data_IF_808175179635
#
_entry.id   IF_808175179635
#
_cell.length_a   1.000
_cell.length_b   1.000
_cell.length_c   1.000
_cell.angle_alpha   90.00
_cell.angle_beta   90.00
_cell.angle_gamma   90.00
#
_symmetry.space_group_name_H-M   'P 1'
#
loop_
_entity.id
_entity.type
_entity.pdbx_description
1 polymer ?
#
# COMPACT_ATOMS: atom_id res chain seq x y z
N UNK A 1 -20.76 16.10 -0.06
CA UNK A 1 -20.06 15.56 -1.72
C UNK A 1 -20.75 14.36 -1.92
N UNK A 2 -20.60 13.69 -2.89
CA UNK A 2 -20.86 12.65 -3.82
C UNK A 2 -19.48 11.37 -3.21
N UNK A 3 -19.06 11.03 -2.35
CA UNK A 3 -17.46 10.31 -2.26
C UNK A 3 -17.78 8.86 -3.07
N UNK A 4 -18.99 8.40 -3.41
CA UNK A 4 -18.78 7.21 -4.27
C UNK A 4 -19.09 7.57 -5.47
N UNK A 5 -18.93 8.81 -6.41
CA UNK A 5 -19.12 9.49 -7.75
C UNK A 5 -17.92 8.40 -8.80
N UNK A 6 -17.05 7.48 -8.26
CA UNK A 6 -16.12 6.73 -8.91
C UNK A 6 -16.35 5.24 -8.46
N UNK A 7 -17.36 4.96 -8.10
CA UNK A 7 -18.07 3.63 -7.39
C UNK A 7 -18.48 2.72 -9.18
N UNK A 8 -17.88 1.84 -9.03
CA UNK A 8 -18.71 0.87 -10.55
C UNK A 8 -18.57 1.41 -12.05
N UNK A 9 -17.58 2.70 -12.30
CA UNK A 9 -16.76 2.97 -13.33
C UNK A 9 -16.47 2.32 -13.98
N UNK A 10 -15.83 2.44 -14.90
CA UNK A 10 -14.93 1.39 -15.63
C UNK A 10 -13.49 1.98 -15.33
N UNK A 11 -12.37 0.66 -15.13
CA UNK A 11 -11.37 0.38 -14.92
C UNK A 11 -10.50 1.62 -15.17
N UNK A 12 -10.61 1.68 -16.61
CA UNK A 12 -9.75 2.55 -17.54
C UNK A 12 -10.03 4.09 -16.33
N UNK A 13 -11.49 4.77 -16.04
CA UNK A 13 -11.76 5.73 -15.32
C UNK A 13 -11.33 5.66 -13.78
N UNK A 14 -11.38 4.75 -13.10
CA UNK A 14 -10.49 4.55 -11.92
C UNK A 14 -9.41 4.50 -11.91
N UNK A 15 -8.87 4.27 -12.67
CA UNK A 15 -7.37 4.47 -12.82
C UNK A 15 -6.88 5.68 -13.12
N UNK A 16 -7.40 6.27 -14.53
CA UNK A 16 -7.04 7.72 -14.32
C UNK A 16 -7.41 8.94 -13.31
N UNK A 17 -8.34 8.37 -12.54
CA UNK A 17 -8.82 9.28 -11.45
C UNK A 17 -7.56 8.51 -10.32
N UNK A 18 -7.63 7.82 -9.80
CA UNK A 18 -6.31 7.11 -8.93
C UNK A 18 -4.90 7.87 -8.91
N UNK A 19 -4.27 8.05 -10.27
CA UNK A 19 -2.94 8.19 -10.50
C UNK A 19 -2.82 9.89 -10.32
N UNK A 20 -4.27 10.85 -10.89
CA UNK A 20 -4.46 11.90 -10.67
C UNK A 20 -4.66 12.15 -8.76
N UNK A 21 -4.98 11.58 -8.45
CA UNK A 21 -5.04 11.51 -6.73
C UNK A 21 -3.63 11.51 -6.00
N UNK A 22 -2.95 10.30 -6.79
CA UNK A 22 -2.17 10.37 -6.03
C UNK A 22 -0.67 11.74 -6.38
N UNK A 23 -0.86 11.92 -7.58
CA UNK A 23 0.24 12.74 -8.04
C UNK A 23 -0.26 14.16 -7.84
N UNK A 24 -1.04 14.43 -7.25
CA UNK A 24 -1.86 15.63 -6.55
C UNK A 24 -1.65 16.08 -4.95
N UNK A 25 -1.42 14.36 -4.65
CA UNK A 25 -1.27 14.16 -2.85
C UNK A 25 0.55 14.98 -2.68
N UNK A 26 0.84 16.14 -2.44
CA UNK A 26 1.89 16.50 -1.80
C UNK A 26 3.17 15.03 -1.57
N UNK A 27 2.51 14.96 -0.53
CA UNK A 27 3.53 13.49 0.56
C UNK A 27 3.55 12.57 -0.80
N UNK A 28 3.08 12.05 -1.13
CA UNK A 28 2.67 11.12 -2.26
C UNK A 28 4.10 11.18 -3.23
N UNK A 29 3.58 12.38 -3.98
CA UNK A 29 4.15 12.63 -4.97
C UNK A 29 6.14 12.64 -4.63
N UNK A 30 6.11 13.31 -3.39
CA UNK A 30 7.64 13.53 -2.87
C UNK A 30 8.11 12.45 -2.56
N UNK A 31 7.30 11.37 -2.13
CA UNK A 31 7.38 9.85 -1.17
C UNK A 31 8.01 9.13 -2.81
N UNK A 32 7.33 9.04 -3.51
CA UNK A 32 7.61 8.89 -5.37
C UNK A 32 8.84 8.88 -6.01
N UNK A 33 9.14 10.59 -5.68
CA UNK A 33 10.55 10.88 -6.16
C UNK A 33 11.70 10.62 -5.52
N UNK A 34 11.77 10.79 -4.07
CA UNK A 34 12.11 10.24 -3.42
C UNK A 34 12.94 8.64 -3.19
N UNK A 35 11.68 7.86 -3.64
CA UNK A 35 12.01 6.04 -3.87
C UNK A 35 12.40 5.62 -4.97
N UNK A 36 12.39 6.82 -5.97
CA UNK A 36 12.50 6.11 -7.33
C UNK A 36 14.56 6.65 -7.34
N UNK A 37 14.66 7.87 -6.39
CA UNK A 37 16.24 7.97 -6.15
C UNK A 37 17.08 7.07 -5.23
N UNK A 38 16.60 6.27 -4.65
CA UNK A 38 16.92 4.91 -4.19
C UNK A 38 17.23 4.03 -5.09
N UNK A 39 16.76 3.92 -6.26
CA UNK A 39 16.76 2.99 -7.23
C UNK A 39 17.08 1.38 -6.77
N UNK A 40 16.08 1.19 -5.43
CA UNK A 40 15.95 -0.18 -5.26
C UNK A 40 15.37 -0.95 -5.87
N UNK A 41 15.93 -2.16 -6.13
CA UNK A 41 15.28 -3.61 -7.07
C UNK A 41 13.72 -3.77 -7.09
N UNK A 42 13.15 -3.60 -7.88
CA UNK A 42 11.74 -3.89 -8.61
C UNK A 42 10.88 -2.66 -6.84
N UNK A 43 11.36 -1.88 -6.84
CA UNK A 43 10.60 -1.09 -5.46
C UNK A 43 9.07 -0.43 -5.85
N UNK A 44 8.24 -0.74 -5.17
CA UNK A 44 6.76 -0.58 -4.96
C UNK A 44 6.87 0.60 -3.42
N UNK A 45 5.84 1.94 -3.64
CA UNK A 45 5.17 2.28 -2.75
C UNK A 45 4.05 1.84 -2.38
N UNK A 46 3.42 1.20 -1.43
CA UNK A 46 2.31 0.57 -1.08
C UNK A 46 1.29 0.95 0.10
N UNK A 47 0.50 0.24 0.50
CA UNK A 47 -0.21 0.37 1.69
C UNK A 47 -1.17 1.31 1.70
N UNK A 48 -1.14 2.16 3.05
CA UNK A 48 -2.01 2.89 3.73
C UNK A 48 -2.23 4.25 3.21
N UNK A 49 -1.08 4.78 2.74
CA UNK A 49 -0.48 6.12 1.99
C UNK A 49 -2.08 6.54 1.21
N UNK A 50 -1.83 5.25 -0.03
CA UNK A 50 -2.58 5.17 -1.32
C UNK A 50 -3.75 5.16 -0.68
N UNK A 51 -4.96 4.07 -0.49
CA UNK A 51 -6.08 4.32 -0.56
C UNK A 51 -6.73 5.05 0.50
N UNK A 52 -5.91 5.61 2.00
CA UNK A 52 -6.53 6.70 2.62
C UNK A 52 -6.13 8.38 1.95
N UNK A 53 -5.47 8.47 0.97
CA UNK A 53 -5.14 9.43 0.44
C UNK A 53 -6.52 9.62 -0.63
N UNK A 54 -6.85 8.67 -1.00
CA UNK A 54 -7.87 8.68 -1.66
C UNK A 54 -9.44 8.95 -1.17
N UNK A 55 -9.66 8.31 -0.21
CA UNK A 55 -10.61 8.38 0.86
C UNK A 55 -10.69 9.55 1.15
N UNK A 56 -9.14 10.33 1.76
CA UNK A 56 -9.31 11.69 2.19
C UNK A 56 -9.69 12.60 1.03
N UNK A 57 -9.55 12.67 -0.22
CA UNK A 57 -9.84 13.70 -1.76
C UNK A 57 -11.07 13.08 -1.53
N UNK A 58 -11.52 12.17 -1.69
CA UNK A 58 -13.00 11.77 -1.97
C UNK A 58 -14.38 12.43 -0.59
N UNK A 59 -13.69 12.46 0.40
CA UNK A 59 -14.66 13.03 1.49
C UNK A 59 -13.90 14.07 1.68
N UNK A 60 -13.05 15.10 1.71
CA UNK A 60 -13.05 16.22 1.67
C UNK A 60 -11.85 16.40 3.13
N UNK A 61 -11.26 15.22 3.14
CA UNK A 61 -10.43 15.82 4.47
C UNK A 61 -8.75 15.76 4.26
N UNK A 62 -7.96 16.79 4.64
CA UNK A 62 -7.14 16.90 4.68
C UNK A 62 -5.77 15.61 4.25
N UNK A 63 -5.10 16.28 3.56
CA UNK A 63 -4.49 14.84 2.48
C UNK A 63 -3.73 13.94 3.50
N UNK A 64 -2.92 14.57 4.62
CA UNK A 64 -2.36 13.18 5.65
C UNK A 64 -2.89 12.81 6.38
N UNK A 65 -4.79 12.78 6.21
CA UNK A 65 -5.43 12.27 7.44
C UNK A 65 -5.42 10.75 7.12
N UNK A 66 -5.22 10.63 8.72
CA UNK A 66 -5.12 8.93 9.06
C UNK A 66 -3.87 8.06 8.61
N UNK A 67 -2.89 8.80 7.63
CA UNK A 67 -1.83 8.32 6.98
C UNK A 67 -0.85 8.27 8.38
N UNK A 68 0.28 7.30 8.75
CA UNK A 68 0.47 7.20 9.53
C UNK A 68 2.51 6.84 9.42
N UNK A 69 2.41 6.28 8.10
CA UNK A 69 3.67 6.18 7.61
C UNK A 69 3.69 5.92 6.30
N UNK A 70 4.71 6.07 4.87
CA UNK A 70 4.90 5.43 3.64
C UNK A 70 5.59 4.44 3.98
N UNK A 71 5.18 2.91 3.27
CA UNK A 71 5.67 2.06 3.16
C UNK A 71 6.15 1.50 1.73
N UNK A 72 7.64 1.28 1.26
CA UNK A 72 8.43 0.42 0.40
C UNK A 72 8.22 -0.63 0.53
N UNK A 73 7.85 -1.13 -0.08
CA UNK A 73 8.53 -2.62 -0.77
C UNK A 73 9.35 -2.88 -1.56
N UNK A 74 10.35 -3.62 -1.73
CA UNK A 74 11.40 -3.95 -2.58
C UNK A 74 11.88 -5.20 -2.50
N UNK A 75 12.15 -5.64 -4.18
CA UNK A 75 12.66 -7.30 -3.69
C UNK A 75 14.30 -7.35 -4.25
N UNK A 76 14.76 -7.63 -3.31
CA UNK A 76 16.85 -8.23 -3.48
C UNK A 76 16.31 -9.48 -3.32
N UNK A 77 16.08 -10.57 -4.10
CA UNK A 77 16.17 -12.14 -3.75
C UNK A 77 17.71 -12.55 -3.90
N UNK A 78 19.14 -11.52 -3.87
CA UNK A 78 20.61 -11.81 -4.22
C UNK A 78 21.58 -11.79 -2.79
N UNK A 79 21.05 -11.17 -2.05
CA UNK A 79 21.38 -10.98 -0.92
C UNK A 79 20.12 -11.19 0.48
N UNK A 80 19.76 -12.02 1.23
CA UNK A 80 18.88 -12.13 2.06
C UNK A 80 19.49 -11.91 3.67
N UNK A 81 20.42 -11.56 3.78
CA UNK A 81 20.73 -11.10 5.04
C UNK A 81 20.53 -9.94 5.42
N UNK A 82 20.23 -9.51 7.30
CA UNK A 82 19.58 -8.05 7.96
C UNK A 82 20.88 -7.10 7.48
N UNK A 83 21.90 -6.85 7.07
CA UNK A 83 22.64 -6.38 6.86
C UNK A 83 22.43 -5.42 4.94
N UNK A 84 21.91 -6.70 4.94
CA UNK A 84 21.96 -5.90 3.27
C UNK A 84 20.37 -5.37 3.37
N UNK A 85 19.07 -5.53 4.14
CA UNK A 85 17.78 -4.90 4.53
C UNK A 85 18.27 -3.61 5.12
N UNK A 86 18.90 -3.71 6.25
CA UNK A 86 19.52 -2.20 7.23
C UNK A 86 20.04 -1.29 6.36
N UNK A 87 21.04 -1.63 5.45
CA UNK A 87 21.67 -0.70 4.10
C UNK A 87 21.19 0.18 3.48
N UNK A 88 19.57 -0.75 3.48
CA UNK A 88 18.61 -0.11 2.38
C UNK A 88 17.70 0.67 3.30
N UNK A 89 17.52 0.76 4.56
CA UNK A 89 17.22 1.30 5.02
C UNK A 89 17.73 2.71 6.14
N UNK A 90 19.39 2.35 6.02
CA UNK A 90 20.18 3.86 6.44
C UNK A 90 20.14 4.17 4.84
N UNK A 91 20.30 3.92 3.82
CA UNK A 91 19.67 4.75 2.60
C UNK A 91 18.60 5.43 2.49
N UNK A 92 17.42 4.68 2.65
CA UNK A 92 15.99 5.53 2.76
C UNK A 92 16.47 6.21 3.80
N UNK A 93 16.38 6.45 5.11
CA UNK A 93 16.77 7.21 6.15
C UNK A 93 17.31 8.87 5.46
N UNK A 94 18.29 8.15 4.98
CA UNK A 94 18.80 9.79 4.65
C UNK A 94 17.81 9.87 3.28
N UNK A 95 17.68 9.78 2.37
CA UNK A 95 16.80 9.96 1.14
C UNK A 95 15.44 10.92 1.57
N UNK A 96 14.96 10.17 2.53
CA UNK A 96 13.44 10.74 3.53
C UNK A 96 14.07 11.71 4.89
N UNK A 97 15.34 11.90 4.74
CA UNK A 97 15.42 13.47 5.60
C UNK A 97 14.71 14.56 5.68
N UNK A 98 14.34 15.13 6.93
CA UNK A 98 13.22 16.01 6.50
C UNK A 98 11.89 15.85 6.60
N UNK A 99 11.46 14.45 5.77
CA UNK A 99 10.39 13.84 5.47
C UNK A 99 9.02 14.17 6.52
N UNK A 100 7.64 14.48 5.90
CA UNK A 100 6.75 14.91 7.24
C UNK A 100 6.04 13.48 8.10
N UNK A 101 6.88 12.40 6.98
CA UNK A 101 6.23 10.89 8.04
C UNK A 101 7.32 9.80 8.25
N UNK A 102 7.07 9.18 8.96
CA UNK A 102 7.90 7.39 9.11
C UNK A 102 7.82 7.11 7.67
N UNK A 103 8.99 6.39 7.13
CA UNK A 103 9.46 5.71 6.33
C UNK A 103 9.77 4.23 6.34
N UNK A 104 9.01 3.59 6.17
CA UNK A 104 9.39 1.89 6.43
C UNK A 104 9.74 1.16 4.88
N UNK A 105 11.11 0.83 5.18
CA UNK A 105 11.57 0.34 3.68
C UNK A 105 11.31 -1.05 3.96
N UNK A 106 11.53 -2.68 3.05
CA UNK A 106 11.14 -3.78 3.26
C UNK A 106 11.64 -4.51 2.05
N UNK A 107 12.66 -5.36 2.54
CA UNK A 107 13.40 -6.64 1.42
C UNK A 107 11.56 -7.27 1.67
N UNK A 108 10.90 -7.74 0.71
CA UNK A 108 10.13 -8.31 -0.07
C UNK A 108 10.59 -10.08 0.14
N UNK A 109 11.79 -10.45 -0.50
CA UNK A 109 12.72 -11.31 -0.49
C UNK A 109 12.62 -11.96 0.93
N UNK A 110 12.93 -11.11 1.99
CA UNK A 110 13.12 -11.65 2.95
C UNK A 110 11.71 -12.13 3.68
N UNK A 111 10.80 -11.88 3.50
CA UNK A 111 9.55 -12.07 4.51
C UNK A 111 9.32 -13.12 5.11
N UNK A 112 9.55 -13.97 4.24
CA UNK A 112 9.20 -15.53 4.91
C UNK A 112 10.26 -16.04 5.66
N UNK A 113 11.47 -15.39 6.21
CA UNK A 113 12.40 -15.88 7.38
C UNK A 113 11.61 -15.46 8.89
N UNK A 114 11.05 -14.27 8.70
CA UNK A 114 10.55 -13.38 10.34
C UNK A 114 8.99 -13.92 10.10
N UNK A 115 8.12 -14.15 9.02
CA UNK A 115 6.84 -13.90 9.58
C UNK A 115 5.82 -14.94 9.92
N UNK A 116 6.38 -16.12 9.98
CA UNK A 116 6.01 -17.07 10.65
C UNK A 116 6.31 -17.49 12.11
N UNK A 117 7.60 -16.68 12.60
CA UNK A 117 7.80 -16.22 14.08
C UNK A 117 6.72 -15.45 14.65
N UNK A 118 6.52 -14.04 13.54
CA UNK A 118 5.61 -13.02 14.03
C UNK A 118 4.25 -13.25 14.07
N UNK A 119 3.79 -13.71 13.16
CA UNK A 119 2.90 -14.04 13.09
C UNK A 119 1.97 -15.17 13.30
N UNK A 120 2.73 -16.39 13.34
CA UNK A 120 2.50 -17.57 13.84
C UNK A 120 1.72 -18.64 12.77
N UNK A 121 2.03 -18.04 11.66
CA UNK A 121 1.18 -18.71 10.31
C UNK A 121 2.81 -18.71 9.32
N UNK A 122 2.64 -19.64 8.29
CA UNK A 122 3.90 -19.66 7.00
C UNK A 122 3.93 -18.46 6.25
N UNK A 123 4.56 -18.21 5.52
CA UNK A 123 4.67 -17.07 4.29
C UNK A 123 5.44 -17.89 3.16
N UNK A 124 5.01 -18.45 2.28
CA UNK A 124 6.21 -18.94 0.99
C UNK A 124 6.85 -17.53 0.63
N UNK A 125 8.07 -18.42 0.00
CA UNK A 125 9.02 -17.57 -0.79
C UNK A 125 8.40 -16.26 -1.54
N UNK A 126 8.46 -15.16 -1.92
CA UNK A 126 8.17 -14.73 -3.00
C UNK A 126 9.44 -14.24 -4.12
N UNK A 127 9.08 -13.92 -5.59
CA UNK A 127 9.67 -13.86 -6.94
C UNK A 127 9.61 -12.42 -6.76
N UNK A 128 8.95 -11.62 -6.63
CA UNK A 128 8.97 -10.27 -6.64
C UNK A 128 8.29 -9.83 -5.74
N UNK A 129 8.36 -7.95 -5.84
CA UNK A 129 7.87 -7.36 -4.88
C UNK A 129 6.22 -7.41 -4.51
N UNK A 130 5.63 -7.21 -6.23
CA UNK A 130 4.50 -7.26 -6.35
C UNK A 130 3.92 -8.54 -6.16
N UNK A 131 4.11 -9.63 -6.06
CA UNK A 131 3.42 -10.67 -5.11
C UNK A 131 3.18 -10.66 -3.63
N UNK A 132 3.70 -9.32 -2.84
CA UNK A 132 3.35 -9.50 -1.80
C UNK A 132 2.71 -8.83 -1.34
N UNK A 133 2.05 -8.00 -2.21
CA UNK A 133 0.52 -6.62 -2.34
C UNK A 133 -0.51 -7.48 -2.63
N UNK A 134 -0.37 -8.82 -3.67
CA UNK A 134 -1.67 -9.57 -3.83
C UNK A 134 -1.71 -10.25 -2.42
N UNK A 135 -0.93 -9.92 -1.09
CA UNK A 135 -1.30 -10.93 -0.18
C UNK A 135 -1.32 -10.03 1.10
N UNK A 136 -1.81 -8.94 0.60
CA UNK A 136 -2.61 -7.87 1.26
C UNK A 136 -3.98 -8.13 2.48
N UNK A 137 -3.60 -7.79 3.59
CA UNK A 137 -4.85 -8.11 4.58
C UNK A 137 -6.57 -7.77 4.43
N UNK A 138 -6.74 -7.06 2.97
CA UNK A 138 -7.88 -6.27 2.81
C UNK A 138 -7.54 -5.65 1.12
N UNK A 139 -8.22 -6.16 0.10
CA UNK A 139 -8.65 -6.30 -1.04
C UNK A 139 -7.99 -4.63 -1.64
N UNK A 140 -8.87 -3.48 -0.82
CA UNK A 140 -8.63 -2.23 -0.74
C UNK A 140 -6.92 -1.63 -0.38
N UNK A 141 -6.24 -2.75 0.13
CA UNK A 141 -5.27 -2.10 0.57
C UNK A 141 -4.25 -2.96 -0.40
N UNK A 142 -4.53 -3.93 -1.44
CA UNK A 142 -3.71 -4.63 -2.55
C UNK A 142 -3.34 -3.48 -3.95
N UNK A 143 -2.71 -2.80 -3.54
CA UNK A 143 -2.51 -1.82 -4.37
C UNK A 143 -1.20 -0.91 -4.18
N UNK A 144 -0.07 -0.78 -4.84
CA UNK A 144 1.27 -0.48 -5.05
C UNK A 144 1.86 0.29 -6.05
N UNK A 145 2.00 1.34 -6.27
CA UNK A 145 2.77 2.37 -7.46
C UNK A 145 3.68 2.65 -7.37
N UNK A 146 4.52 3.06 -8.55
CA UNK A 146 5.57 3.09 -8.93
C UNK A 146 6.05 4.43 -9.60
N UNK A 147 6.80 5.05 -9.95
CA UNK A 147 7.32 5.96 -11.01
C UNK A 147 8.70 5.04 -11.65
N UNK A 148 7.92 5.07 -13.36
CA UNK A 148 8.74 4.59 -14.34
C UNK A 148 9.86 6.21 -14.77
N UNK A 149 10.60 5.71 -14.97
CA UNK A 149 12.02 6.62 -15.83
C UNK A 149 11.51 8.04 -16.63
N UNK A 150 10.59 7.32 -17.23
CA UNK A 150 9.64 8.58 -17.46
C UNK A 150 8.91 9.69 -16.82
N UNK A 151 8.84 9.39 -15.32
CA UNK A 151 8.00 9.49 -14.51
C UNK A 151 6.73 9.22 -14.81
N UNK A 152 6.25 8.40 -15.91
CA UNK A 152 4.80 8.12 -15.83
C UNK A 152 4.80 6.73 -14.23
N UNK A 153 3.62 6.96 -14.18
CA UNK A 153 2.70 6.65 -13.12
C UNK A 153 2.80 4.85 -13.28
N UNK A 154 3.20 3.97 -12.92
CA UNK A 154 2.77 2.45 -13.24
C UNK A 154 2.27 2.18 -11.45
N UNK A 155 1.14 1.31 -11.71
CA UNK A 155 0.27 0.76 -10.72
C UNK A 155 -0.06 -0.57 -10.95
N UNK A 156 0.10 -1.12 -9.97
CA UNK A 156 -0.32 -2.93 -9.91
C UNK A 156 -1.33 -2.99 -8.60
N UNK A 157 -2.58 -3.50 -8.83
CA UNK A 157 -3.61 -3.81 -8.75
C UNK A 157 -4.77 -4.82 -9.01
N UNK A 158 -4.16 -5.78 -8.07
CA UNK A 158 -4.47 -7.80 -8.50
C UNK A 158 -5.90 -7.22 -8.97
N UNK A 159 -6.43 -6.75 -7.64
CA UNK A 159 -8.42 -6.74 -7.44
C UNK A 159 -9.25 -5.78 -8.04
N UNK A 160 -7.95 -5.10 -8.74
CA UNK A 160 -9.00 -3.58 -9.16
C UNK A 160 -8.70 -2.57 -8.34
N UNK A 161 -9.66 -1.40 -8.76
CA UNK A 161 -9.47 -0.01 -7.48
C UNK A 161 -10.72 0.07 -7.26
N UNK A 162 -12.04 -0.56 -7.77
CA UNK A 162 -13.23 -0.14 -7.22
C UNK A 162 -13.45 -0.52 -5.87
N UNK A 163 -12.93 -1.30 -5.13
CA UNK A 163 -13.19 -1.19 -3.49
C UNK A 163 -12.74 0.13 -3.11
N UNK A 164 -11.34 0.92 -3.12
CA UNK A 164 -10.87 2.03 -2.75
C UNK A 164 -12.00 2.53 -3.69
N UNK A 165 -12.57 2.81 -4.46
CA UNK A 165 -13.58 4.40 -4.63
C UNK A 165 -14.74 4.11 -4.10
N UNK A 166 -15.28 2.28 -3.92
CA UNK A 166 -16.55 2.23 -2.80
C UNK A 166 -16.63 2.34 -1.81
N UNK A 167 -15.49 2.86 -1.19
CA UNK A 167 -15.26 3.00 0.28
C UNK A 167 -15.39 1.55 0.86
N UNK A 168 -14.90 0.52 0.11
CA UNK A 168 -15.09 -0.76 0.88
C UNK A 168 -14.19 -1.69 1.68
N UNK A 169 -14.30 -2.42 2.41
CA UNK A 169 -12.91 -2.79 3.20
C UNK A 169 -13.64 -4.27 3.11
N UNK A 170 -12.93 -5.09 2.20
CA UNK A 170 -13.52 -6.57 2.36
C UNK A 170 -12.24 -7.68 2.98
N UNK A 171 -12.52 -8.76 3.46
CA UNK A 171 -11.09 -9.09 3.39
C UNK A 171 -10.39 -10.01 2.35
N UNK A 172 -8.73 -10.33 2.24
CA UNK A 172 -8.27 -11.12 1.46
C UNK A 172 -7.40 -12.36 1.48
N UNK A 173 -8.24 -13.24 1.59
CA UNK A 173 -8.13 -14.82 1.62
C UNK A 173 -6.79 -15.17 1.37
N UNK A 174 -6.11 -14.42 1.04
CA UNK A 174 -4.72 -15.24 0.50
C UNK A 174 -4.01 -15.79 1.49
N UNK A 175 -4.12 -15.03 2.54
CA UNK A 175 -3.21 -15.49 3.72
C UNK A 175 -4.30 -15.45 5.04
N UNK A 176 -4.30 -16.40 5.43
CA UNK A 176 -5.67 -16.69 6.91
C UNK A 176 -4.82 -15.18 8.39
N UNK A 177 -5.14 -14.48 8.45
CA UNK A 177 -4.95 -12.79 8.99
C UNK A 177 -6.11 -12.33 9.37
N UNK A 178 -7.49 -12.91 9.78
CA UNK A 178 -8.24 -12.33 10.46
C UNK A 178 -8.26 -11.33 11.55
N UNK A 179 -7.28 -11.57 12.60
CA UNK A 179 -7.33 -10.42 13.71
C UNK A 179 -6.73 -9.52 13.03
N UNK A 180 -5.32 -9.74 12.05
CA UNK A 180 -4.80 -8.30 11.77
C UNK A 180 -5.77 -7.17 11.05
N UNK A 181 -6.49 -8.42 9.93
CA UNK A 181 -7.94 -7.73 9.55
C UNK A 181 -8.91 -6.98 10.19
N UNK A 182 -9.09 -7.10 11.41
CA UNK A 182 -10.44 -6.77 12.05
C UNK A 182 -9.46 -5.28 12.55
N UNK A 183 -8.13 -5.75 13.30
CA UNK A 183 -8.11 -4.38 13.54
C UNK A 183 -7.97 -3.55 12.66
N UNK A 184 -7.71 -3.81 11.32
CA UNK A 184 -6.92 -2.60 10.58
C UNK A 184 -8.21 -2.29 10.04
N UNK A 185 -9.55 -3.18 10.05
CA UNK A 185 -10.86 -2.59 9.47
C UNK A 185 -11.70 -1.41 10.62
N UNK A 186 -11.42 -2.17 11.43
CA UNK A 186 -12.06 -1.18 12.56
C UNK A 186 -11.37 -0.02 12.85
N UNK A 187 -9.81 0.61 13.07
CA UNK A 187 -9.23 1.49 12.90
C UNK A 187 -9.48 2.47 11.69
N UNK A 188 -9.89 1.87 10.65
CA UNK A 188 -9.67 2.41 9.14
C UNK A 188 -11.25 3.14 9.48
N UNK A 189 -12.39 2.30 10.06
CA UNK A 189 -13.67 2.98 9.77
C UNK A 189 -13.74 4.02 11.46
N UNK A 190 -12.58 3.86 11.80
CA UNK A 190 -12.75 5.57 13.49
C UNK A 190 -11.96 6.33 12.56
N UNK A 191 -11.31 6.25 11.42
CA UNK A 191 -10.86 7.55 10.90
C UNK A 191 -11.87 7.89 9.44
N UNK A 192 -12.47 7.02 8.75
CA UNK A 192 -13.51 7.35 8.00
C UNK A 192 -15.12 6.63 8.20
N UNK A 193 -15.74 7.06 8.57
CA UNK A 193 -17.38 6.52 9.07
C UNK A 193 -17.81 6.04 7.65
N UNK A 194 -17.47 6.54 6.41
CA UNK A 194 -17.99 5.99 5.50
C UNK A 194 -17.96 4.75 4.71
N UNK A 195 -16.76 4.43 5.42
CA UNK A 195 -16.46 2.84 4.93
C UNK A 195 -17.42 2.06 5.08
N UNK A 196 -17.57 0.85 4.05
CA UNK A 196 -18.44 -0.72 4.74
C UNK A 196 -17.23 -1.67 4.80
N UNK A 197 -17.31 -2.17 5.94
CA UNK A 197 -17.31 -3.07 6.01
C UNK A 197 -16.95 -4.52 6.18
N UNK A 198 -16.98 -5.63 5.07
CA UNK A 198 -17.32 -6.69 5.20
C UNK A 198 -16.55 -7.05 6.31
N UNK A 199 -17.30 -8.35 6.88
CA UNK A 199 -17.40 -9.49 7.92
C UNK A 199 -15.79 -10.71 7.27
N UNK A 200 -15.12 -10.90 8.16
CA UNK A 200 -14.44 -11.84 7.22
C UNK A 200 -15.10 -13.73 7.19
N UNK A 201 -15.96 -13.97 7.59
CA UNK A 201 -16.89 -15.28 7.40
C UNK A 201 -17.70 -14.99 6.16
N UNK A 202 -17.75 -13.36 5.86
CA UNK A 202 -18.68 -13.45 4.72
C UNK A 202 -18.17 -13.39 3.49
N UNK A 203 -18.30 -14.59 2.98
CA UNK A 203 -17.90 -15.18 1.54
C UNK A 203 -19.17 -14.50 0.17
N UNK A 204 -17.91 -13.70 -0.68
CA UNK A 204 -18.65 -12.15 -1.24
C UNK A 204 -19.23 -13.27 -2.60
#
# INVERSE_FOLDING_TARGET
MDHLRYSGLPQSVQTKRFCRIIEAVPILSDALSRARRLNLPDWWLVSGALYNSVWNVLSGRPHGYGIKDIDIAYFDGSDLSWSAEDSAIQAGAMAFEGYTLPVEIRNQARVHLWFEEHFGKPYPPLRCASESIERYVAIAHCVGVRLASDNTLNIHAPFGLDDIFSFRIRPNHAIDNRETYEIKARRALECWPELTIQSWDKEG
#
